data_IF_141387987909
#
_entry.id   IF_141387987909
#
_cell.length_a   1.000
_cell.length_b   1.000
_cell.length_c   1.000
_cell.angle_alpha   90.00
_cell.angle_beta   90.00
_cell.angle_gamma   90.00
#
_symmetry.space_group_name_H-M   'P 1'
#
loop_
_entity.id
_entity.type
_entity.pdbx_description
1 polymer ?
#
# COMPACT_ATOMS: atom_id res chain seq x y z
N UNK A 1 33.95 22.11 -39.97
CA UNK A 1 32.73 20.86 -39.82
C UNK A 1 33.20 20.10 -39.10
N UNK A 2 32.50 20.14 -37.46
CA UNK A 2 32.62 18.87 -36.63
C UNK A 2 31.30 18.26 -36.69
N UNK A 3 31.45 16.88 -36.65
CA UNK A 3 30.46 16.08 -36.25
C UNK A 3 29.55 15.69 -35.20
N UNK A 4 28.22 15.61 -36.03
CA UNK A 4 27.14 16.30 -34.90
C UNK A 4 27.74 14.62 -33.90
N UNK A 5 27.96 14.95 -32.86
CA UNK A 5 27.56 14.20 -31.75
C UNK A 5 26.60 12.99 -31.78
N UNK A 6 27.24 11.70 -31.60
CA UNK A 6 26.82 10.25 -31.71
C UNK A 6 25.32 10.23 -30.53
N UNK A 7 24.47 9.89 -30.72
CA UNK A 7 23.40 10.17 -29.57
C UNK A 7 23.96 9.23 -28.18
N UNK A 8 23.87 10.12 -27.64
CA UNK A 8 24.49 9.18 -25.78
C UNK A 8 23.12 7.79 -25.58
N UNK A 9 23.54 6.71 -25.89
CA UNK A 9 22.37 5.50 -26.08
C UNK A 9 22.33 4.81 -24.50
N UNK A 10 23.55 5.55 -23.73
CA UNK A 10 23.40 4.85 -22.23
C UNK A 10 22.25 5.75 -21.39
N UNK A 11 21.49 6.82 -21.06
CA UNK A 11 20.40 7.50 -21.24
C UNK A 11 19.40 6.42 -20.97
N UNK A 12 18.31 5.99 -20.01
CA UNK A 12 17.55 5.51 -19.74
C UNK A 12 16.35 6.32 -20.30
N UNK A 13 15.59 5.54 -21.43
CA UNK A 13 14.74 6.79 -21.75
C UNK A 13 14.05 7.68 -21.10
N UNK A 14 13.92 8.79 -21.35
CA UNK A 14 13.15 9.96 -20.17
C UNK A 14 11.87 10.33 -20.69
N UNK A 15 11.35 10.42 -19.91
CA UNK A 15 9.87 11.09 -20.32
C UNK A 15 9.75 12.07 -20.82
N UNK A 16 8.90 12.90 -21.79
CA UNK A 16 9.41 14.07 -22.96
C UNK A 16 8.49 14.49 -21.82
N UNK A 17 8.42 16.40 -22.19
CA UNK A 17 8.18 17.32 -21.27
C UNK A 17 6.75 16.96 -21.26
N UNK A 18 5.90 16.91 -22.63
CA UNK A 18 4.42 16.29 -22.12
C UNK A 18 3.87 15.54 -21.85
N UNK A 19 4.66 14.29 -21.25
CA UNK A 19 4.76 13.24 -20.81
C UNK A 19 4.59 13.54 -19.41
N UNK A 20 6.09 14.39 -19.35
CA UNK A 20 6.27 14.84 -17.48
C UNK A 20 4.55 15.57 -17.24
N UNK A 21 4.32 16.70 -17.89
CA UNK A 21 2.82 17.55 -17.58
C UNK A 21 1.72 16.65 -18.01
N UNK A 22 1.47 15.69 -18.87
CA UNK A 22 0.36 14.71 -17.93
C UNK A 22 0.51 14.09 -17.07
N UNK A 23 1.92 13.60 -16.52
CA UNK A 23 2.17 12.59 -15.77
C UNK A 23 1.58 13.48 -13.84
N UNK A 24 2.17 14.64 -14.29
CA UNK A 24 1.96 15.50 -13.29
C UNK A 24 -0.02 15.92 -12.44
N UNK A 25 -0.62 15.84 -13.89
CA UNK A 25 -1.68 16.27 -14.08
C UNK A 25 -2.49 14.88 -13.46
N UNK A 26 -2.07 13.77 -13.61
CA UNK A 26 -2.71 12.59 -13.56
C UNK A 26 -2.37 11.83 -11.70
N UNK A 27 -1.27 12.79 -11.81
CA UNK A 27 -0.90 12.12 -10.08
C UNK A 27 -2.08 13.12 -9.09
N UNK A 28 -2.31 14.21 -9.62
CA UNK A 28 -2.77 15.47 -9.14
C UNK A 28 -4.07 14.90 -8.80
N UNK A 29 -4.88 13.82 -9.62
CA UNK A 29 -6.59 13.22 -9.47
C UNK A 29 -7.00 13.11 -10.97
N UNK A 30 -6.52 14.04 -11.87
CA UNK A 30 -7.07 14.75 -13.31
C UNK A 30 -7.51 13.50 -14.41
N UNK A 31 -8.27 13.18 -15.23
CA UNK A 31 -8.71 12.55 -16.04
C UNK A 31 -8.21 12.62 -17.06
N UNK A 32 -7.94 11.99 -18.09
CA UNK A 32 -7.20 11.43 -19.23
C UNK A 32 -7.48 12.51 -20.19
N UNK A 33 -8.84 13.26 -20.26
CA UNK A 33 -8.65 14.41 -20.79
C UNK A 33 -8.20 16.03 -20.60
N UNK A 34 -8.50 16.23 -19.10
CA UNK A 34 -7.95 17.32 -18.23
C UNK A 34 -5.67 17.34 -18.47
N UNK A 35 -5.79 16.10 -18.40
CA UNK A 35 -4.32 15.65 -18.44
C UNK A 35 -3.69 15.92 -20.10
N UNK A 36 -4.47 15.73 -21.17
CA UNK A 36 -4.32 15.54 -22.41
C UNK A 36 -4.24 17.33 -22.56
N UNK A 37 -5.02 17.94 -22.46
CA UNK A 37 -5.07 19.13 -22.53
C UNK A 37 -3.98 19.94 -21.80
N UNK A 38 -3.61 19.82 -20.53
CA UNK A 38 -2.51 20.37 -20.13
C UNK A 38 -0.93 20.21 -21.24
N UNK A 39 -0.98 18.75 -21.54
CA UNK A 39 -0.15 18.67 -22.06
C UNK A 39 0.16 18.73 -23.56
N UNK A 40 -1.06 19.45 -24.21
CA UNK A 40 -1.29 19.81 -25.25
C UNK A 40 -1.46 18.88 -26.66
N UNK A 41 -2.24 17.50 -26.02
CA UNK A 41 -2.28 16.36 -27.11
C UNK A 41 -3.64 16.09 -26.68
N UNK A 42 -3.56 15.13 -27.80
CA UNK A 42 -4.89 14.17 -28.29
C UNK A 42 -5.23 13.02 -26.79
N UNK A 43 -6.33 13.23 -26.38
CA UNK A 43 -6.90 12.04 -25.71
C UNK A 43 -6.56 10.86 -25.37
N UNK A 44 -6.54 10.61 -26.52
CA UNK A 44 -6.16 8.98 -27.00
C UNK A 44 -4.69 8.80 -27.16
N UNK A 45 -3.80 9.49 -27.29
CA UNK A 45 -2.62 9.78 -26.73
C UNK A 45 -2.12 9.56 -25.33
N UNK A 46 -2.86 10.31 -24.42
CA UNK A 46 -2.63 9.73 -23.35
C UNK A 46 -2.81 8.65 -22.59
N UNK A 47 -4.56 8.16 -23.36
CA UNK A 47 -4.57 6.64 -23.14
C UNK A 47 -3.82 5.50 -23.85
N UNK A 48 -2.98 5.89 -24.44
CA UNK A 48 -2.44 5.05 -25.04
C UNK A 48 -0.73 5.26 -24.47
N UNK A 49 -0.23 6.40 -24.02
CA UNK A 49 0.77 6.07 -22.96
C UNK A 49 0.60 5.65 -21.81
N UNK A 50 -0.59 5.88 -20.98
CA UNK A 50 -1.37 4.70 -19.84
C UNK A 50 -1.40 3.34 -19.69
N UNK A 51 -1.40 2.65 -21.18
CA UNK A 51 -1.85 1.20 -21.17
C UNK A 51 -0.70 0.11 -22.00
N UNK A 52 0.41 1.61 -22.62
CA UNK A 52 1.49 0.97 -23.63
C UNK A 52 2.69 1.53 -23.52
N UNK A 53 3.14 2.62 -22.87
CA UNK A 53 3.67 3.03 -22.50
C UNK A 53 4.93 2.94 -21.26
N UNK A 54 5.96 2.05 -21.32
CA UNK A 54 6.77 1.23 -20.70
C UNK A 54 7.24 2.23 -19.57
N UNK A 55 7.54 3.33 -19.65
CA UNK A 55 8.29 4.36 -19.61
C UNK A 55 7.75 5.34 -18.95
N UNK A 56 6.13 5.88 -19.42
CA UNK A 56 5.63 6.80 -18.88
C UNK A 56 4.92 6.09 -17.54
N UNK A 57 4.60 4.82 -18.02
CA UNK A 57 3.56 4.30 -16.58
C UNK A 57 4.61 3.73 -15.57
N UNK A 58 6.13 3.60 -15.86
CA UNK A 58 7.24 3.82 -14.48
C UNK A 58 7.09 4.87 -13.89
N UNK A 59 6.96 5.75 -14.43
CA UNK A 59 8.15 7.46 -14.07
C UNK A 59 6.38 7.68 -13.44
N UNK A 60 4.97 7.57 -14.06
CA UNK A 60 3.87 8.36 -13.25
C UNK A 60 3.24 6.97 -11.35
N UNK A 61 3.92 5.93 -11.55
CA UNK A 61 3.79 4.43 -10.65
C UNK A 61 4.73 5.58 -9.81
N UNK A 62 5.91 6.11 -10.09
CA UNK A 62 7.10 6.53 -9.03
C UNK A 62 6.65 7.96 -8.47
N UNK A 63 5.96 8.66 -8.99
CA UNK A 63 6.08 10.26 -8.57
C UNK A 63 4.56 9.83 -7.91
N UNK A 64 3.29 8.91 -8.28
CA UNK A 64 2.58 8.32 -7.22
C UNK A 64 2.36 7.95 -5.97
N UNK A 65 4.04 7.23 -5.96
CA UNK A 65 4.78 6.57 -4.85
C UNK A 65 5.24 7.94 -3.81
N UNK A 66 5.59 8.49 -4.46
CA UNK A 66 6.62 9.67 -3.86
C UNK A 66 5.03 10.22 -2.96
N UNK A 67 4.24 10.67 -3.80
CA UNK A 67 3.26 11.42 -3.20
C UNK A 67 2.15 10.71 -1.85
N UNK A 68 2.30 9.43 -2.44
CA UNK A 68 1.70 8.95 -1.29
C UNK A 68 2.56 8.37 -0.04
N UNK A 69 3.95 8.23 -0.26
CA UNK A 69 5.06 8.38 0.99
C UNK A 69 4.84 9.58 1.87
N UNK A 70 4.95 10.58 1.09
CA UNK A 70 5.06 11.96 1.65
C UNK A 70 3.50 12.16 2.28
N UNK A 71 2.32 11.96 1.96
CA UNK A 71 0.81 11.73 2.71
C UNK A 71 0.98 10.40 3.79
N UNK A 72 2.13 9.57 3.87
CA UNK A 72 1.76 8.50 4.76
C UNK A 72 3.10 9.13 5.61
N UNK A 73 3.74 9.77 5.88
CA UNK A 73 4.83 10.38 6.91
C UNK A 73 3.98 11.86 7.41
N UNK A 74 3.11 12.36 7.00
CA UNK A 74 2.29 13.70 7.58
C UNK A 74 0.94 13.17 8.57
N UNK A 75 0.42 12.05 7.82
CA UNK A 75 -0.66 10.95 8.34
C UNK A 75 -0.02 10.68 9.60
N UNK A 76 1.29 9.98 9.84
CA UNK A 76 2.05 8.80 11.13
C UNK A 76 2.28 10.63 12.06
N UNK A 77 3.25 11.62 11.61
CA UNK A 77 3.00 12.82 12.30
C UNK A 77 1.75 13.59 12.91
N UNK A 78 0.94 13.52 12.05
CA UNK A 78 -0.29 13.99 12.96
C UNK A 78 -1.18 13.21 13.71
N UNK A 79 -0.97 11.95 13.53
CA UNK A 79 -1.47 10.87 14.56
C UNK A 79 -0.30 10.54 15.55
N UNK A 80 0.42 10.85 15.80
CA UNK A 80 1.59 11.03 17.05
C UNK A 80 0.92 12.08 17.92
N UNK A 81 0.96 13.70 17.06
CA UNK A 81 0.20 14.42 17.72
C UNK A 81 -0.97 14.61 18.31
N UNK A 82 -1.73 13.61 17.86
CA UNK A 82 -2.95 13.40 18.42
C UNK A 82 -2.84 12.58 19.61
N UNK A 83 -2.37 11.44 19.19
CA UNK A 83 -2.12 10.48 20.70
C UNK A 83 -1.43 11.30 21.76
N UNK A 84 -0.28 12.26 21.49
CA UNK A 84 0.25 13.20 22.73
C UNK A 84 -0.68 14.05 23.13
N UNK A 85 -2.00 14.72 22.38
CA UNK A 85 -3.02 15.12 23.07
C UNK A 85 -4.21 14.32 23.65
N UNK A 86 -4.13 13.58 23.54
CA UNK A 86 -5.01 12.22 24.35
C UNK A 86 -4.26 11.83 25.71
N UNK A 87 -3.34 11.47 25.52
CA UNK A 87 -2.20 11.45 26.58
C UNK A 87 -1.95 12.82 27.74
N UNK A 88 -1.88 13.56 27.30
CA UNK A 88 -1.78 14.79 27.99
C UNK A 88 -3.19 15.04 28.84
N UNK A 89 -4.70 15.01 27.91
CA UNK A 89 -5.69 14.69 28.39
C UNK A 89 -5.91 13.68 29.28
N UNK A 90 -5.48 12.66 29.67
CA UNK A 90 -5.75 12.17 30.26
C UNK A 90 -4.88 12.43 31.84
N UNK A 91 -3.92 12.72 31.54
CA UNK A 91 -2.46 13.11 32.59
C UNK A 91 -3.34 14.51 33.15
N UNK A 92 -3.81 15.26 32.88
CA UNK A 92 -4.57 16.24 33.12
C UNK A 92 -6.25 15.60 34.33
N UNK A 93 -6.40 14.60 34.07
CA UNK A 93 -7.41 14.03 34.91
C UNK A 93 -8.61 13.86 34.42
N UNK A 94 -9.17 13.80 32.63
CA UNK A 94 -10.32 13.80 31.86
C UNK A 94 -10.59 12.16 32.12
N UNK A 95 -11.29 11.90 33.07
CA UNK A 95 -11.79 10.40 32.84
C UNK A 95 -12.40 10.19 32.13
N UNK A 96 -13.42 10.58 31.07
CA UNK A 96 -13.96 10.29 29.89
C UNK A 96 -13.45 9.67 28.60
N UNK A 97 -12.35 10.42 28.82
CA UNK A 97 -10.97 10.31 27.39
C UNK A 97 -10.24 9.40 27.81
N UNK A 98 -9.96 8.86 28.95
CA UNK A 98 -9.77 7.79 29.43
C UNK A 98 -10.27 6.76 29.33
N UNK A 99 -11.47 6.61 29.79
CA UNK A 99 -12.40 5.61 29.42
C UNK A 99 -12.87 4.87 28.38
N UNK A 100 -12.46 6.21 27.28
CA UNK A 100 -12.93 6.19 25.81
C UNK A 100 -11.64 5.63 24.99
N UNK A 101 -10.51 5.71 25.68
CA UNK A 101 -9.34 5.13 25.20
C UNK A 101 -9.59 3.39 25.69
N UNK A 102 -9.73 2.86 26.88
CA UNK A 102 -9.88 1.61 27.50
C UNK A 102 -10.52 1.14 26.56
N UNK A 103 -12.06 1.55 26.22
CA UNK A 103 -12.86 1.03 25.43
C UNK A 103 -12.54 0.77 23.82
N UNK A 104 -11.64 1.81 23.09
CA UNK A 104 -11.39 1.58 21.96
C UNK A 104 -9.94 0.47 21.67
N UNK A 105 -9.51 0.32 22.97
CA UNK A 105 -8.20 -0.38 22.70
C UNK A 105 -9.13 -1.92 23.22
N UNK A 106 -9.39 -1.87 24.59
CA UNK A 106 -10.50 -3.38 24.70
C UNK A 106 -9.12 -3.73 25.82
N UNK A 107 -10.17 -4.13 26.69
CA UNK A 107 -9.48 -4.17 27.87
C UNK A 107 -9.00 -5.68 27.59
N UNK A 108 -9.42 -6.86 26.42
CA UNK A 108 -8.81 -8.21 26.43
C UNK A 108 -7.21 -7.88 25.58
N UNK A 109 -7.25 -6.76 24.93
CA UNK A 109 -6.11 -6.55 24.27
C UNK A 109 -4.86 -5.99 25.41
N UNK A 110 -5.07 -5.08 26.71
CA UNK A 110 -4.42 -4.47 27.68
C UNK A 110 -3.78 -5.67 28.42
N UNK A 111 -4.75 -7.20 28.58
CA UNK A 111 -4.41 -8.00 29.52
C UNK A 111 -3.51 -8.92 28.56
N UNK A 112 -3.60 -9.24 27.35
CA UNK A 112 -2.92 -9.70 26.46
C UNK A 112 -1.39 -8.62 26.47
N UNK A 113 -1.16 -7.55 26.30
CA UNK A 113 -0.11 -6.72 26.27
C UNK A 113 0.87 -6.88 27.43
N UNK A 114 -0.14 -7.37 28.57
CA UNK A 114 0.58 -7.59 30.06
C UNK A 114 0.57 -8.75 30.39
N UNK A 115 1.04 -9.63 29.35
CA UNK A 115 1.76 -10.98 29.09
C UNK A 115 2.13 -11.14 28.16
N UNK A 116 3.90 -11.23 29.04
CA UNK A 116 4.93 -10.61 27.91
C UNK A 116 5.36 -11.96 27.53
N UNK A 117 5.49 -12.56 26.08
CA UNK A 117 5.61 -13.34 25.46
C UNK A 117 6.82 -14.18 26.19
N UNK A 118 7.35 -15.66 25.83
CA UNK A 118 8.08 -16.01 26.10
C UNK A 118 9.46 -15.15 26.37
N UNK A 119 10.18 -15.73 27.41
CA UNK A 119 11.18 -14.29 27.90
C UNK A 119 12.92 -15.28 27.60
N UNK A 120 12.42 -16.94 27.22
CA UNK A 120 13.53 -17.88 27.00
C UNK A 120 13.93 -18.09 25.54
N UNK A 121 15.20 -18.05 24.90
CA UNK A 121 15.08 -18.72 23.77
C UNK A 121 14.44 -20.28 23.21
N UNK A 122 14.17 -21.17 24.40
CA UNK A 122 14.09 -22.12 23.75
C UNK A 122 12.00 -22.43 23.76
N UNK A 123 11.71 -21.28 24.68
CA UNK A 123 10.31 -21.10 24.46
C UNK A 123 9.28 -20.56 23.60
N UNK A 124 10.35 -19.16 23.15
CA UNK A 124 10.04 -18.69 21.49
C UNK A 124 10.31 -19.49 20.56
N UNK A 125 10.91 -20.59 20.92
CA UNK A 125 11.47 -21.81 19.22
C UNK A 125 10.02 -22.24 19.37
N UNK A 126 9.96 -22.62 20.69
CA UNK A 126 8.84 -24.16 20.69
C UNK A 126 7.37 -23.13 20.10
N UNK A 127 7.10 -21.87 20.12
CA UNK A 127 5.89 -20.96 20.09
C UNK A 127 5.63 -20.74 18.20
N UNK A 128 6.96 -20.39 18.06
CA UNK A 128 7.05 -19.91 16.34
C UNK A 128 7.18 -21.46 15.64
N UNK A 129 7.36 -22.24 16.31
CA UNK A 129 7.28 -23.87 15.73
C UNK A 129 5.80 -24.45 15.84
N UNK A 130 5.34 -23.75 16.78
CA UNK A 130 3.62 -24.13 16.56
C UNK A 130 2.55 -22.75 15.88
N UNK A 131 2.83 -21.86 15.70
CA UNK A 131 2.18 -20.86 14.38
C UNK A 131 2.56 -21.43 13.19
N UNK A 132 3.63 -21.43 12.92
CA UNK A 132 3.96 -22.28 11.68
C UNK A 132 3.13 -23.44 11.30
N UNK A 133 3.22 -24.23 11.71
CA UNK A 133 2.14 -25.34 11.81
C UNK A 133 0.99 -25.21 11.79
N UNK A 134 0.86 -24.23 12.00
CA UNK A 134 -0.84 -23.47 12.44
C UNK A 134 -1.72 -23.00 11.27
N UNK A 135 -0.29 -22.51 10.55
CA UNK A 135 -0.68 -21.48 9.12
C UNK A 135 -0.68 -22.28 8.04
N UNK A 136 0.07 -23.43 8.21
CA UNK A 136 0.61 -24.38 7.28
C UNK A 136 -0.73 -24.99 6.99
N UNK A 137 -1.54 -25.93 8.04
CA UNK A 137 -2.59 -26.37 8.05
C UNK A 137 -3.65 -26.00 8.08
N UNK A 138 -4.23 -24.66 8.03
CA UNK A 138 -4.86 -23.73 7.75
C UNK A 138 -5.01 -23.54 5.99
N UNK A 139 -3.85 -23.52 5.58
CA UNK A 139 -3.73 -23.12 4.42
C UNK A 139 -3.89 -24.76 3.66
N UNK A 140 -3.66 -25.26 3.93
CA UNK A 140 -4.14 -26.63 3.31
C UNK A 140 -5.44 -27.22 3.56
N UNK A 141 -6.17 -27.21 4.66
CA UNK A 141 -7.66 -26.99 4.46
C UNK A 141 -8.38 -26.04 4.08
N UNK A 142 -7.77 -24.69 3.62
CA UNK A 142 -8.51 -23.59 2.69
C UNK A 142 -8.32 -24.42 1.32
N UNK A 143 -7.33 -24.96 0.80
CA UNK A 143 -6.69 -25.64 -0.37
C UNK A 143 -7.69 -26.67 -0.70
N UNK A 144 -8.16 -27.78 0.44
CA UNK A 144 -8.65 -29.02 0.11
C UNK A 144 -10.23 -28.37 0.31
N UNK A 145 -10.76 -27.32 0.62
CA UNK A 145 -12.42 -26.88 0.43
C UNK A 145 -12.27 -26.39 -0.85
N UNK A 146 -11.35 -25.50 -1.40
CA UNK A 146 -11.46 -25.13 -2.59
C UNK A 146 -11.33 -25.66 -4.00
N UNK A 147 -11.19 -27.16 -3.86
CA UNK A 147 -10.75 -28.47 -4.29
C UNK A 147 -11.95 -28.87 -4.48
N UNK A 148 -12.59 -29.28 -3.38
CA UNK A 148 -14.00 -29.91 -3.48
C UNK A 148 -14.94 -28.90 -4.07
N UNK A 149 -14.98 -27.31 -3.85
CA UNK A 149 -16.03 -26.68 -4.48
C UNK A 149 -15.55 -26.80 -6.34
N UNK A 150 -14.77 -26.09 -6.56
CA UNK A 150 -14.45 -26.91 -7.97
C UNK A 150 -15.00 -27.58 -8.45
N UNK A 151 -14.82 -28.98 -7.94
CA UNK A 151 -14.93 -30.19 -8.25
C UNK A 151 -17.06 -30.44 -8.65
N UNK A 152 -17.57 -29.74 -7.84
CA UNK A 152 -18.51 -30.09 -7.33
C UNK A 152 -19.62 -29.09 -8.49
N UNK A 153 -18.61 -27.87 -9.08
CA UNK A 153 -19.20 -26.82 -10.27
C UNK A 153 -18.89 -27.31 -11.29
N UNK A 154 -18.19 -28.57 -11.62
CA UNK A 154 -17.23 -29.22 -12.77
C UNK A 154 -18.58 -30.20 -12.90
N UNK A 155 -19.09 -30.92 -11.78
CA UNK A 155 -20.33 -32.17 -12.24
C UNK A 155 -21.51 -31.34 -12.24
N UNK A 156 -22.12 -30.19 -12.03
CA UNK A 156 -23.32 -29.30 -12.17
C UNK A 156 -23.27 -28.90 -13.63
N UNK A 157 -22.37 -28.87 -14.42
CA UNK A 157 -21.85 -28.47 -15.65
C UNK A 157 -22.20 -29.17 -16.46
N UNK A 158 -21.97 -30.59 -16.13
CA UNK A 158 -21.99 -31.33 -17.46
C UNK A 158 -23.27 -32.19 -17.40
N UNK A 159 -24.17 -32.22 -17.10
CA UNK A 159 -25.55 -32.65 -17.52
C UNK A 159 -26.30 -31.31 -18.25
#
# INVERSE_FOLDING_TARGET
MGDPTESDQIRPPEVSDRQSIAIDSLVAGATHLEAAEKAGVQRSTVTGWCNKNIIFIAEWNRRRRQRLTAAGERLHEATSTALDVVAETINSGDTATALALIRMVGVEHLLSAAQPGPTTPLRVHQDLAADLRSDLLGEIFVAEEISWMVERESDASGE
#
